data_IF_519822650388
#
_entry.id   IF_519822650388
#
_cell.length_a   1.000
_cell.length_b   1.000
_cell.length_c   1.000
_cell.angle_alpha   90.00
_cell.angle_beta   90.00
_cell.angle_gamma   90.00
#
_symmetry.space_group_name_H-M   'P 1'
#
loop_
_entity.id
_entity.type
_entity.pdbx_description
1 polymer ?
#
# COMPACT_ATOMS: atom_id res chain seq x y z
N UNK A 1 -10.02 8.79 -0.30
CA UNK A 1 -10.49 8.42 1.45
C UNK A 1 -10.84 6.78 0.61
N UNK A 2 -10.23 5.83 1.26
CA UNK A 2 -10.32 4.37 0.62
C UNK A 2 -11.76 4.48 1.52
N UNK A 3 -12.73 3.71 1.52
CA UNK A 3 -14.65 3.77 2.34
C UNK A 3 -14.42 2.22 1.67
N UNK A 4 -15.43 1.92 2.90
CA UNK A 4 -16.15 0.23 2.74
C UNK A 4 -17.32 0.63 2.64
N UNK A 5 -17.43 -0.09 1.40
CA UNK A 5 -19.17 0.05 1.35
C UNK A 5 -19.97 -1.43 1.30
N UNK A 6 -20.73 -1.59 2.16
CA UNK A 6 -21.43 -1.05 3.04
C UNK A 6 -20.17 -0.86 4.73
N UNK A 7 -20.58 -0.44 5.55
CA UNK A 7 -19.30 -0.13 6.55
C UNK A 7 -19.46 -1.62 7.41
N UNK A 8 -18.49 -1.29 8.42
CA UNK A 8 -18.62 -2.25 9.15
C UNK A 8 -19.90 -2.37 10.74
N UNK A 9 -20.19 -1.21 10.68
CA UNK A 9 -20.96 -1.85 11.62
C UNK A 9 -22.58 -2.55 11.04
N UNK A 10 -22.91 -1.81 9.75
CA UNK A 10 -24.07 -2.52 9.10
C UNK A 10 -23.89 -3.99 8.81
N UNK A 11 -22.06 -4.67 8.46
CA UNK A 11 -21.83 -5.76 8.30
C UNK A 11 -22.30 -6.52 9.98
N UNK A 12 -22.17 -6.14 11.01
CA UNK A 12 -22.18 -6.30 12.49
C UNK A 12 -23.89 -6.49 12.35
N UNK A 13 -24.35 -5.35 12.59
CA UNK A 13 -26.16 -5.47 12.16
C UNK A 13 -26.81 -6.65 11.52
N UNK A 14 -26.29 -7.32 10.42
CA UNK A 14 -26.75 -8.25 9.72
C UNK A 14 -26.15 -9.12 10.35
N UNK A 15 -24.92 -9.41 10.51
CA UNK A 15 -24.67 -10.32 11.39
C UNK A 15 -25.57 -11.04 13.02
N UNK A 16 -25.53 -10.07 13.35
CA UNK A 16 -26.65 -9.68 14.81
C UNK A 16 -28.08 -10.27 14.39
N UNK A 17 -28.74 -9.38 13.17
CA UNK A 17 -29.98 -10.11 12.78
C UNK A 17 -30.18 -11.53 12.40
N UNK A 18 -29.01 -11.57 11.61
CA UNK A 18 -28.77 -13.42 10.84
C UNK A 18 -28.69 -14.51 12.44
N UNK A 19 -28.25 -14.07 13.70
CA UNK A 19 -27.99 -14.64 14.71
C UNK A 19 -29.93 -15.04 15.49
N UNK A 20 -30.48 -13.42 15.53
CA UNK A 20 -31.32 -13.06 15.76
C UNK A 20 -32.33 -14.11 15.21
N UNK A 21 -32.57 -14.28 14.11
CA UNK A 21 -33.42 -14.96 13.18
C UNK A 21 -33.43 -16.62 13.25
N UNK A 22 -32.17 -17.13 13.69
CA UNK A 22 -32.07 -18.29 14.07
C UNK A 22 -32.08 -18.77 15.44
N UNK A 23 -32.16 -17.57 16.30
CA UNK A 23 -32.73 -17.78 17.66
C UNK A 23 -34.56 -17.82 17.42
N UNK A 24 -34.59 -16.89 16.67
CA UNK A 24 -36.23 -16.71 16.80
C UNK A 24 -36.95 -17.78 16.23
N UNK A 25 -36.10 -18.53 15.25
CA UNK A 25 -36.97 -20.04 14.46
C UNK A 25 -36.95 -21.05 15.17
N UNK A 26 -36.37 -21.34 16.82
CA UNK A 26 -36.15 -22.10 17.48
C UNK A 26 -37.41 -21.88 18.26
N UNK A 27 -37.26 -20.77 19.05
CA UNK A 27 -38.55 -20.41 20.02
C UNK A 27 -39.77 -20.20 19.40
N UNK A 28 -39.80 -19.98 18.01
CA UNK A 28 -41.41 -19.67 17.49
C UNK A 28 -41.66 -20.89 17.05
N UNK A 29 -41.35 -22.43 17.36
CA UNK A 29 -41.81 -23.44 17.41
C UNK A 29 -42.84 -23.91 18.05
N UNK A 30 -43.86 -24.33 17.58
CA UNK A 30 -44.98 -25.19 18.48
C UNK A 30 -44.60 -26.27 19.25
N UNK A 31 -45.01 -26.43 20.24
CA UNK A 31 -44.79 -28.03 21.05
C UNK A 31 -45.78 -28.70 20.72
N UNK A 32 -45.14 -30.03 20.60
CA UNK A 32 -46.12 -31.01 19.76
C UNK A 32 -47.15 -31.54 21.18
N UNK A 33 -48.25 -31.42 20.79
CA UNK A 33 -49.08 -32.12 22.15
C UNK A 33 -49.64 -33.41 21.27
N UNK A 34 -49.63 -34.71 22.11
CA UNK A 34 -50.22 -35.41 21.80
C UNK A 34 -51.80 -35.80 21.99
N UNK A 35 -52.83 -35.50 21.16
CA UNK A 35 -54.30 -35.22 21.07
C UNK A 35 -54.88 -36.61 22.27
N UNK A 36 -54.64 -37.57 22.48
CA UNK A 36 -54.58 -38.96 23.13
C UNK A 36 -54.60 -38.81 24.68
N UNK A 37 -53.65 -37.88 25.16
CA UNK A 37 -53.63 -37.98 26.27
C UNK A 37 -54.62 -36.55 27.26
N UNK A 38 -55.40 -36.11 26.92
CA UNK A 38 -56.31 -35.02 27.32
C UNK A 38 -57.81 -35.79 27.14
N UNK A 39 -58.27 -36.67 28.03
CA UNK A 39 -59.61 -36.85 28.20
C UNK A 39 -59.47 -36.60 29.66
N UNK A 40 -58.66 -36.70 30.42
CA UNK A 40 -59.01 -36.47 32.03
C UNK A 40 -58.28 -35.64 32.95
N UNK A 41 -57.93 -34.84 31.84
CA UNK A 41 -57.16 -33.34 32.71
C UNK A 41 -58.13 -32.33 32.24
N UNK A 42 -58.59 -31.57 33.52
CA UNK A 42 -59.90 -30.45 33.24
C UNK A 42 -58.99 -29.34 32.23
N UNK A 43 -60.41 -28.92 31.50
CA UNK A 43 -59.95 -27.87 31.33
C UNK A 43 -59.54 -26.46 32.11
N UNK A 44 -58.70 -26.17 31.70
CA UNK A 44 -58.06 -24.90 32.54
C UNK A 44 -56.63 -24.78 32.86
N UNK A 45 -56.10 -24.49 31.66
CA UNK A 45 -54.62 -23.58 32.15
C UNK A 45 -54.47 -22.90 30.24
N UNK A 46 -54.56 -21.91 30.01
CA UNK A 46 -54.35 -20.94 29.39
C UNK A 46 -53.40 -20.98 27.76
N UNK A 47 -54.09 -20.93 26.70
CA UNK A 47 -52.95 -20.72 26.04
C UNK A 47 -52.06 -20.00 25.63
N UNK A 48 -51.25 -19.68 26.73
CA UNK A 48 -50.25 -19.40 26.58
C UNK A 48 -48.86 -20.04 26.32
N UNK A 49 -49.07 -21.26 26.59
CA UNK A 49 -47.89 -22.65 26.84
C UNK A 49 -47.77 -23.16 25.56
N UNK A 50 -47.70 -22.08 24.45
CA UNK A 50 -47.83 -23.12 22.72
C UNK A 50 -46.50 -23.00 22.27
N UNK A 51 -45.68 -22.13 22.56
CA UNK A 51 -44.70 -21.87 22.14
C UNK A 51 -43.48 -21.91 22.34
N UNK A 52 -42.16 -22.08 22.00
CA UNK A 52 -40.72 -22.48 22.93
C UNK A 52 -39.95 -21.31 23.32
N UNK A 53 -40.87 -20.17 24.12
CA UNK A 53 -40.32 -18.96 24.23
C UNK A 53 -39.33 -19.30 25.51
N UNK A 54 -39.70 -19.76 26.12
CA UNK A 54 -39.46 -20.45 27.62
C UNK A 54 -38.24 -21.39 27.93
N UNK A 55 -37.91 -20.79 26.47
CA UNK A 55 -36.15 -22.52 26.81
C UNK A 55 -35.54 -21.12 27.21
N UNK A 56 -35.00 -19.91 26.48
CA UNK A 56 -34.22 -19.02 27.02
C UNK A 56 -34.06 -18.81 28.72
N UNK A 57 -35.22 -19.61 29.89
CA UNK A 57 -34.91 -19.37 30.96
C UNK A 57 -34.30 -20.69 31.88
N UNK A 58 -34.87 -21.51 30.77
CA UNK A 58 -34.59 -23.11 31.30
C UNK A 58 -33.50 -23.89 30.52
N UNK A 59 -32.46 -22.97 30.45
CA UNK A 59 -31.37 -23.50 29.47
C UNK A 59 -29.85 -23.42 30.83
N UNK A 60 -29.52 -24.40 30.73
CA UNK A 60 -28.25 -24.81 31.67
C UNK A 60 -27.49 -23.62 31.60
N UNK A 61 -26.74 -23.41 32.55
CA UNK A 61 -25.47 -22.03 33.03
C UNK A 61 -24.73 -22.59 31.99
N UNK A 62 -24.67 -22.98 31.40
CA UNK A 62 -23.49 -23.77 30.59
C UNK A 62 -23.59 -23.37 28.81
N UNK A 63 -24.99 -23.31 29.05
CA UNK A 63 -25.82 -22.64 27.30
C UNK A 63 -26.15 -21.73 26.73
N UNK A 64 -26.46 -20.69 28.01
CA UNK A 64 -25.75 -18.72 28.20
C UNK A 64 -24.47 -18.77 27.95
N UNK A 65 -23.44 -19.90 28.10
CA UNK A 65 -22.02 -18.82 27.89
C UNK A 65 -21.88 -19.62 26.65
N UNK A 66 -22.45 -20.34 25.69
CA UNK A 66 -22.41 -20.54 24.54
C UNK A 66 -22.76 -19.68 23.82
N UNK A 67 -23.83 -18.58 23.77
CA UNK A 67 -24.98 -18.10 23.18
C UNK A 67 -23.69 -16.31 23.73
N UNK A 68 -23.30 -15.99 24.69
CA UNK A 68 -22.36 -15.27 24.70
C UNK A 68 -21.17 -15.59 24.24
N UNK A 69 -20.69 -16.28 24.09
CA UNK A 69 -19.58 -16.89 23.14
C UNK A 69 -19.13 -17.04 21.52
N UNK A 70 -20.86 -17.18 21.11
CA UNK A 70 -21.28 -16.71 20.00
C UNK A 70 -21.38 -14.98 19.66
N UNK A 71 -21.42 -14.39 20.70
CA UNK A 71 -21.70 -12.69 20.17
C UNK A 71 -20.38 -12.68 20.54
N UNK A 72 -19.53 -12.79 21.60
CA UNK A 72 -18.01 -12.57 21.57
C UNK A 72 -17.09 -12.81 19.88
N UNK A 73 -17.35 -14.11 19.17
CA UNK A 73 -16.72 -14.37 17.87
C UNK A 73 -17.59 -13.52 17.02
N UNK A 74 -18.65 -12.98 16.93
CA UNK A 74 -19.09 -11.99 16.21
C UNK A 74 -17.86 -10.88 16.19
N UNK A 75 -17.90 -10.46 17.29
CA UNK A 75 -16.90 -9.23 17.67
C UNK A 75 -15.49 -9.53 17.67
N UNK A 76 -14.76 -10.86 17.63
CA UNK A 76 -13.72 -10.78 17.17
C UNK A 76 -13.30 -11.02 15.64
N UNK A 77 -14.71 -11.65 15.09
CA UNK A 77 -14.38 -11.54 13.46
C UNK A 77 -14.67 -10.32 12.80
N UNK A 78 -15.16 -9.33 13.69
CA UNK A 78 -15.74 -8.13 12.61
C UNK A 78 -13.78 -7.55 13.48
N UNK A 79 -13.72 -7.07 14.50
CA UNK A 79 -12.17 -6.78 14.86
C UNK A 79 -10.97 -7.47 14.24
N UNK A 80 -10.86 -8.50 13.70
CA UNK A 80 -10.11 -9.60 12.62
C UNK A 80 -10.15 -8.53 11.47
N UNK A 81 -11.35 -8.32 10.83
CA UNK A 81 -11.45 -7.87 9.47
C UNK A 81 -11.55 -6.63 9.59
N UNK A 82 -11.37 -5.87 10.98
CA UNK A 82 -10.96 -3.83 10.68
C UNK A 82 -9.62 -3.92 10.94
N UNK A 83 -8.88 -4.90 11.64
CA UNK A 83 -7.17 -4.80 11.55
C UNK A 83 -6.92 -5.01 10.14
N UNK A 84 -7.47 -6.07 9.89
CA UNK A 84 -6.85 -5.97 8.40
C UNK A 84 -7.17 -5.20 6.95
N UNK A 85 -8.07 -4.32 7.47
CA UNK A 85 -8.52 -2.91 6.61
C UNK A 85 -7.39 -1.88 6.78
N UNK A 86 -7.19 -2.05 8.89
CA UNK A 86 -5.95 -1.05 8.58
C UNK A 86 -4.97 -0.88 8.30
N UNK A 87 -4.48 -2.23 7.97
CA UNK A 87 -3.48 -2.58 6.48
C UNK A 87 -3.46 -1.99 5.51
N UNK A 88 -4.46 -1.82 4.76
CA UNK A 88 -4.97 -0.78 3.82
C UNK A 88 -5.02 0.74 3.55
N UNK A 89 -5.18 0.88 4.56
CA UNK A 89 -5.12 2.37 5.31
C UNK A 89 -3.88 2.79 5.13
N UNK A 90 -2.88 2.19 5.10
CA UNK A 90 -1.10 2.66 5.35
C UNK A 90 -0.93 3.12 3.99
N UNK A 91 -1.84 2.26 2.55
CA UNK A 91 -1.78 3.16 1.88
C UNK A 91 -2.40 4.63 1.15
N UNK A 92 -2.94 4.65 2.08
CA UNK A 92 -3.78 5.89 2.11
C UNK A 92 -2.45 7.48 1.91
N UNK A 93 -1.47 7.07 2.46
CA UNK A 93 -0.36 8.10 2.06
C UNK A 93 0.25 8.32 0.93
N UNK A 94 -0.07 7.53 0.46
CA UNK A 94 0.45 7.72 -1.33
C UNK A 94 -0.41 8.50 -1.92
N UNK A 95 -1.72 8.81 -1.38
CA UNK A 95 -2.94 9.82 -2.32
C UNK A 95 -2.30 11.31 -1.46
N UNK A 96 -1.87 11.19 -0.21
CA UNK A 96 -1.70 12.26 0.49
C UNK A 96 -0.27 12.93 0.31
N UNK A 97 0.89 12.34 -0.19
CA UNK A 97 2.23 12.22 -0.57
C UNK A 97 1.66 13.36 -1.97
N UNK A 98 2.43 14.75 -2.08
CA UNK A 98 2.85 15.43 -2.85
C UNK A 98 3.57 15.41 -3.47
N UNK A 99 3.69 15.65 -5.11
CA UNK A 99 4.76 14.62 -5.43
C UNK A 99 6.69 15.45 -5.50
N UNK A 100 5.94 17.24 -5.80
CA UNK A 100 6.54 18.40 -5.28
C UNK A 100 7.55 18.37 -4.07
N UNK A 101 7.09 17.73 -2.84
CA UNK A 101 7.81 17.41 -1.51
C UNK A 101 8.82 16.83 -1.14
N UNK A 102 8.36 15.49 -1.99
CA UNK A 102 9.52 14.84 -2.37
C UNK A 102 10.19 14.75 -3.28
N UNK A 103 10.41 15.21 -4.01
CA UNK A 103 10.80 15.78 -5.14
C UNK A 103 11.93 16.91 -4.50
N UNK A 104 11.79 17.91 -3.67
CA UNK A 104 12.48 18.70 -3.20
C UNK A 104 13.26 18.23 -1.89
N UNK A 105 12.82 17.05 -1.68
CA UNK A 105 13.33 16.36 0.19
C UNK A 105 14.72 15.37 -1.12
N UNK A 106 14.15 15.11 -2.14
CA UNK A 106 15.37 14.19 -3.33
C UNK A 106 16.49 14.99 -3.94
N UNK A 107 16.06 16.48 -4.18
CA UNK A 107 16.98 17.01 -4.28
C UNK A 107 18.01 16.65 -5.72
N UNK A 108 19.12 17.17 -5.66
CA UNK A 108 19.89 16.47 -7.20
C UNK A 108 20.79 15.27 -7.00
N UNK A 109 20.36 14.45 -6.13
CA UNK A 109 21.36 13.44 -5.21
C UNK A 109 20.98 12.27 -6.31
N UNK A 110 21.31 11.96 -7.24
CA UNK A 110 21.11 10.99 -8.49
C UNK A 110 20.79 8.92 -7.54
N UNK A 111 21.94 9.02 -6.07
CA UNK A 111 21.89 7.83 -5.44
C UNK A 111 20.18 7.50 -4.64
N UNK A 112 19.90 9.11 -4.16
CA UNK A 112 18.94 8.68 -3.14
C UNK A 112 17.40 8.39 -4.14
N UNK A 113 17.21 9.00 -5.39
CA UNK A 113 16.73 9.10 -6.36
C UNK A 113 17.09 7.28 -7.03
N UNK A 114 17.56 6.64 -7.02
CA UNK A 114 17.72 5.09 -6.88
C UNK A 114 17.21 4.58 -6.38
N UNK A 115 17.16 4.70 -5.22
CA UNK A 115 16.89 4.14 -3.60
C UNK A 115 15.10 4.26 -3.87
N UNK A 116 14.84 5.37 -3.81
CA UNK A 116 13.26 5.99 -3.75
C UNK A 116 12.92 5.26 -5.01
N UNK A 117 13.11 5.26 -6.30
CA UNK A 117 12.77 3.80 -7.07
C UNK A 117 13.20 2.54 -7.14
N UNK A 118 13.83 2.19 -5.94
CA UNK A 118 13.65 0.19 -5.72
C UNK A 118 13.01 0.31 -4.91
N UNK A 119 12.92 0.98 -4.15
CA UNK A 119 11.67 1.05 -2.75
C UNK A 119 10.19 1.01 -2.95
N UNK A 120 9.94 1.97 -4.12
CA UNK A 120 8.61 1.78 -5.12
C UNK A 120 8.46 0.43 -5.46
N UNK A 121 9.66 -0.06 -6.22
CA UNK A 121 9.26 -1.00 -6.73
C UNK A 121 9.35 -2.37 -5.98
N UNK A 122 9.70 -2.70 -4.55
CA UNK A 122 9.36 -3.00 -3.46
C UNK A 122 7.98 -3.10 -2.75
N UNK A 123 7.81 -2.16 -2.75
CA UNK A 123 6.36 -1.54 -2.01
C UNK A 123 5.53 -1.91 -2.82
N UNK A 124 5.20 -2.02 -3.91
CA UNK A 124 4.42 -2.33 -5.66
C UNK A 124 4.58 -4.32 -5.20
N UNK A 125 5.76 -4.74 -5.18
CA UNK A 125 5.91 -6.20 -4.84
C UNK A 125 4.72 -7.00 -3.56
N UNK A 126 4.84 -6.20 -3.01
CA UNK A 126 3.51 -6.36 -1.36
C UNK A 126 2.73 -6.53 -2.02
N UNK A 127 1.96 -5.51 -2.52
CA UNK A 127 0.65 -5.27 -2.83
C UNK A 127 0.33 -6.21 -4.04
N UNK A 128 1.20 -6.28 -5.10
CA UNK A 128 0.62 -7.58 -6.01
C UNK A 128 0.49 -9.20 -5.42
N UNK A 129 1.21 -9.18 -3.97
CA UNK A 129 0.93 -10.53 -3.30
C UNK A 129 -0.08 -10.72 -2.26
N UNK A 130 -0.64 -9.47 -2.11
CA UNK A 130 -2.08 -9.58 -1.46
C UNK A 130 -3.15 -10.02 -2.64
N UNK A 131 -3.73 -10.84 -1.23
CA UNK A 131 -5.50 -11.76 -2.04
C UNK A 131 -6.14 -10.59 -2.05
N UNK A 132 -6.56 -10.52 -3.32
CA UNK A 132 -7.78 -9.78 -3.97
C UNK A 132 -9.18 -10.28 -3.19
N UNK A 133 -9.21 -11.40 -2.26
CA UNK A 133 -10.28 -11.60 -1.86
C UNK A 133 -10.29 -12.05 -0.12
N UNK A 134 -10.43 -11.47 0.84
CA UNK A 134 -10.61 -11.76 2.15
C UNK A 134 -11.76 -12.47 3.13
N UNK A 135 -12.05 -14.01 3.03
CA UNK A 135 -13.14 -13.99 3.96
C UNK A 135 -12.68 -14.31 5.21
N UNK A 136 -13.47 -13.50 5.95
CA UNK A 136 -13.44 -13.57 7.79
C UNK A 136 -15.19 -14.55 8.14
N UNK A 137 -14.73 -15.18 7.81
CA UNK A 137 -15.98 -16.99 8.15
C UNK A 137 -17.04 -16.00 6.90
N UNK A 138 -18.44 -15.69 7.66
CA UNK A 138 -18.93 -15.09 6.62
C UNK A 138 -19.56 -13.69 5.74
N UNK A 139 -18.04 -13.32 6.34
CA UNK A 139 -18.08 -11.60 6.08
C UNK A 139 -16.76 -11.83 4.75
N UNK A 140 -17.25 -11.55 3.73
CA UNK A 140 -16.40 -11.90 2.58
C UNK A 140 -15.55 -10.28 2.27
N UNK A 141 -14.38 -9.47 2.28
CA UNK A 141 -13.93 -8.32 1.77
C UNK A 141 -13.60 -8.41 0.37
N UNK A 142 -14.13 -8.39 -0.51
CA UNK A 142 -13.63 -7.86 -2.02
C UNK A 142 -12.36 -6.62 -2.45
N UNK A 143 -11.08 -7.21 -2.38
CA UNK A 143 -9.82 -5.77 -2.03
C UNK A 143 -9.62 -5.72 -4.21
N UNK A 144 -10.27 -6.11 -4.75
CA UNK A 144 -10.19 -6.23 -6.33
C UNK A 144 -9.93 -4.70 -6.75
N UNK A 145 -11.46 -4.11 -6.47
CA UNK A 145 -11.03 -2.70 -6.87
C UNK A 145 -10.26 -2.09 -6.41
N UNK A 146 -9.87 -2.28 -5.20
CA UNK A 146 -9.03 -0.99 -4.34
C UNK A 146 -7.32 -0.95 -4.56
N UNK A 147 -7.18 -2.54 -5.20
CA UNK A 147 -6.07 -2.90 -5.51
C UNK A 147 -5.84 -2.13 -6.98
N UNK A 148 -6.63 -2.74 -7.86
CA UNK A 148 -6.77 -2.13 -8.89
C UNK A 148 -6.32 -0.05 -9.33
N UNK A 149 -7.34 0.02 -8.14
CA UNK A 149 -7.16 1.46 -8.11
C UNK A 149 -5.80 2.03 -7.57
N UNK A 150 -5.11 1.30 -6.43
CA UNK A 150 -3.76 1.93 -6.09
C UNK A 150 -2.19 1.57 -6.73
N UNK A 151 -3.05 0.25 -7.63
CA UNK A 151 -2.32 0.34 -8.43
C UNK A 151 -1.57 1.15 -9.51
N UNK A 152 -3.24 2.18 -9.89
CA UNK A 152 -3.28 2.81 -10.93
C UNK A 152 -2.44 3.81 -10.80
N UNK A 153 -2.37 4.62 -9.35
CA UNK A 153 -2.08 5.56 -8.55
C UNK A 153 -0.33 5.08 -8.33
N UNK A 154 0.31 4.21 -8.30
CA UNK A 154 1.56 3.83 -7.89
C UNK A 154 2.30 3.85 -9.79
N UNK A 155 1.53 3.74 -10.47
CA UNK A 155 1.84 3.60 -11.64
C UNK A 155 2.43 4.64 -12.19
N UNK A 156 1.31 5.80 -12.21
CA UNK A 156 1.22 7.21 -12.35
C UNK A 156 2.45 7.64 -11.54
N UNK A 157 2.63 7.83 -10.16
CA UNK A 157 3.76 7.72 -9.10
C UNK A 157 4.74 7.68 -9.46
N UNK A 158 5.22 6.29 -10.23
CA UNK A 158 6.47 5.50 -10.89
C UNK A 158 7.13 6.66 -11.84
N UNK A 159 5.92 6.39 -12.85
CA UNK A 159 5.71 7.98 -14.18
C UNK A 159 6.42 9.17 -14.03
N UNK A 160 5.75 9.92 -12.90
CA UNK A 160 6.33 11.08 -12.64
C UNK A 160 7.51 11.19 -11.73
N UNK A 161 7.94 10.28 -10.74
CA UNK A 161 9.14 9.97 -10.41
C UNK A 161 10.43 9.93 -12.12
N UNK A 162 10.05 8.82 -12.28
CA UNK A 162 10.61 8.86 -13.63
C UNK A 162 11.71 9.74 -14.96
N UNK A 163 9.98 10.18 -14.89
CA UNK A 163 10.06 11.86 -15.44
C UNK A 163 11.10 13.03 -15.05
N UNK A 164 10.99 13.16 -13.58
CA UNK A 164 11.68 14.26 -12.84
C UNK A 164 13.00 13.41 -12.37
N UNK A 165 12.91 12.41 -12.67
CA UNK A 165 15.02 11.98 -12.29
C UNK A 165 15.32 11.93 -14.05
N UNK A 166 14.26 11.58 -14.88
CA UNK A 166 15.24 11.81 -16.22
C UNK A 166 15.69 13.40 -16.64
N UNK A 167 14.76 14.29 -15.89
CA UNK A 167 15.14 15.96 -15.85
C UNK A 167 16.71 16.23 -15.36
N UNK A 168 16.66 15.20 -13.93
CA UNK A 168 17.84 15.67 -13.32
C UNK A 168 18.78 14.89 -14.15
N UNK A 169 19.27 13.79 -14.51
CA UNK A 169 19.64 13.40 -15.19
C UNK A 169 20.57 14.19 -16.26
N UNK A 170 19.32 14.50 -17.42
CA UNK A 170 19.42 15.08 -18.32
C UNK A 170 20.48 16.47 -17.97
N UNK A 171 19.66 17.49 -16.99
CA UNK A 171 20.85 18.75 -16.37
C UNK A 171 22.02 18.66 -15.87
N UNK A 172 22.33 16.92 -14.88
CA UNK A 172 23.70 17.00 -14.49
C UNK A 172 24.41 16.23 -16.47
N UNK A 173 23.94 15.48 -16.57
CA UNK A 173 24.61 15.46 -18.04
C UNK A 173 24.78 16.32 -18.54
N UNK A 174 24.15 17.23 -18.86
CA UNK A 174 24.36 18.93 -19.70
C UNK A 174 25.83 19.74 -19.01
N UNK A 175 24.98 19.62 -17.61
CA UNK A 175 26.36 20.27 -17.12
C UNK A 175 28.24 20.28 -16.79
N UNK A 176 27.43 18.22 -17.01
CA UNK A 176 28.99 17.63 -16.82
C UNK A 176 29.57 17.80 -18.59
N UNK A 177 28.42 17.38 -19.38
CA UNK A 177 29.28 17.66 -20.68
C UNK A 177 29.98 18.99 -21.39
N UNK A 178 28.90 20.43 -20.48
CA UNK A 178 29.78 20.98 -20.22
C UNK A 178 31.10 21.79 -19.74
N UNK A 179 31.17 21.47 -18.64
CA UNK A 179 32.30 21.05 -17.73
C UNK A 179 33.61 20.33 -18.12
N UNK A 180 33.39 19.48 -19.09
CA UNK A 180 34.07 18.34 -19.77
C UNK A 180 34.97 19.10 -20.84
N UNK A 181 33.96 20.08 -21.87
CA UNK A 181 33.91 20.96 -22.84
C UNK A 181 34.81 21.76 -22.76
N UNK A 182 35.02 22.74 -21.47
CA UNK A 182 35.78 24.15 -20.97
C UNK A 182 37.17 23.07 -20.62
N UNK A 183 37.15 22.24 -20.12
CA UNK A 183 38.35 21.33 -19.36
C UNK A 183 39.28 21.19 -20.61
N UNK A 184 38.81 20.68 -21.80
CA UNK A 184 39.46 20.23 -23.03
C UNK A 184 39.41 21.36 -24.22
N UNK A 185 38.81 22.78 -23.91
CA UNK A 185 39.14 23.68 -24.84
C UNK A 185 40.38 24.63 -24.01
N UNK A 186 40.15 24.61 -22.63
CA UNK A 186 41.24 25.43 -21.92
C UNK A 186 42.90 24.33 -22.30
N UNK A 187 42.58 22.96 -22.19
CA UNK A 187 43.92 22.53 -22.69
C UNK A 187 44.19 22.80 -24.03
N UNK A 188 43.21 22.64 -24.81
CA UNK A 188 43.56 23.02 -26.39
C UNK A 188 44.08 24.36 -26.75
N UNK A 189 43.38 25.51 -26.31
CA UNK A 189 43.77 27.11 -26.25
C UNK A 189 45.14 27.15 -25.73
N UNK A 190 45.34 26.50 -24.32
CA UNK A 190 47.08 26.80 -23.54
C UNK A 190 48.23 26.19 -24.36
N UNK A 191 47.88 24.72 -24.92
CA UNK A 191 49.01 23.83 -25.31
C UNK A 191 48.57 24.70 -26.66
N UNK A 192 48.48 25.35 -27.20
CA UNK A 192 48.37 25.98 -29.13
C UNK A 192 49.52 27.51 -28.71
N UNK A 193 49.27 27.93 -27.38
CA UNK A 193 49.49 29.28 -27.46
C UNK A 193 51.13 29.25 -26.69
N UNK A 194 51.69 28.03 -26.68
CA UNK A 194 52.69 27.51 -25.33
C UNK A 194 54.20 28.22 -25.96
N UNK A 195 54.69 29.68 -25.63
CA UNK A 195 56.15 30.28 -26.38
C UNK A 195 56.30 30.53 -25.41
N UNK A 196 55.94 30.93 -24.05
CA UNK A 196 57.43 31.11 -23.01
C UNK A 196 56.98 30.06 -21.77
N UNK A 197 58.29 30.57 -20.83
CA UNK A 197 58.59 29.65 -19.32
C UNK A 197 56.81 29.56 -18.97
N UNK A 198 56.58 30.63 -18.34
CA UNK A 198 55.18 31.14 -17.78
C UNK A 198 54.08 30.33 -18.43
N UNK A 199 54.16 30.06 -19.56
CA UNK A 199 52.76 29.55 -19.87
C UNK A 199 52.87 27.75 -20.29
N UNK A 200 54.42 27.73 -20.11
CA UNK A 200 54.58 25.82 -19.55
C UNK A 200 54.21 25.82 -18.17
N UNK A 201 54.34 26.83 -17.12
CA UNK A 201 53.68 26.75 -15.81
C UNK A 201 51.80 26.59 -15.86
N UNK A 202 51.43 27.18 -16.76
CA UNK A 202 50.30 27.37 -16.15
C UNK A 202 49.63 26.51 -17.03
N UNK A 203 50.44 25.63 -17.86
CA UNK A 203 49.53 24.57 -19.00
C UNK A 203 49.78 23.49 -18.17
N UNK A 204 50.96 23.11 -16.85
CA UNK A 204 51.37 22.35 -15.90
C UNK A 204 50.32 22.51 -14.84
N UNK A 205 49.87 23.27 -14.18
CA UNK A 205 48.40 23.59 -13.64
C UNK A 205 47.75 23.52 -14.14
N UNK A 206 47.22 23.43 -15.06
CA UNK A 206 45.85 23.14 -16.13
C UNK A 206 45.87 21.47 -16.41
N UNK A 207 47.17 21.21 -16.34
CA UNK A 207 46.90 19.55 -16.20
C UNK A 207 46.83 19.00 -14.99
N UNK A 208 47.70 19.16 -14.01
CA UNK A 208 47.41 18.95 -12.70
C UNK A 208 45.79 18.75 -12.35
N UNK A 209 45.22 20.25 -12.68
CA UNK A 209 44.00 20.35 -11.96
C UNK A 209 42.60 19.13 -12.54
N UNK A 210 42.99 19.12 -13.89
CA UNK A 210 42.36 17.84 -14.91
C UNK A 210 42.62 17.16 -14.21
N UNK A 211 43.90 16.56 -13.83
CA UNK A 211 44.22 15.01 -13.00
C UNK A 211 43.67 14.65 -12.23
N UNK A 212 43.49 15.64 -11.27
CA UNK A 212 42.84 15.70 -9.90
C UNK A 212 40.87 15.87 -10.36
N UNK A 213 40.44 16.20 -11.09
CA UNK A 213 39.20 16.09 -11.39
C UNK A 213 38.58 14.74 -12.14
N UNK A 214 40.18 13.99 -12.41
CA UNK A 214 39.45 12.93 -13.82
C UNK A 214 38.49 11.80 -12.67
N UNK A 215 39.35 11.35 -11.37
CA UNK A 215 38.49 10.24 -10.71
C UNK A 215 37.12 10.73 -10.34
N UNK A 216 36.74 11.86 -9.88
CA UNK A 216 35.04 12.50 -9.57
C UNK A 216 34.57 12.28 -11.13
N UNK A 217 35.27 12.48 -12.28
CA UNK A 217 34.69 12.29 -13.59
C UNK A 217 34.05 11.34 -13.95
N UNK A 218 34.85 10.55 -13.75
CA UNK A 218 35.03 8.62 -13.82
C UNK A 218 33.87 8.21 -12.97
N UNK A 219 33.77 8.70 -11.75
CA UNK A 219 32.79 8.12 -10.92
C UNK A 219 31.03 8.60 -11.29
N UNK A 220 31.50 10.43 -11.80
CA UNK A 220 30.05 10.69 -12.48
C UNK A 220 29.87 9.94 -13.72
N UNK A 221 30.24 9.53 -14.44
CA UNK A 221 30.53 9.42 -16.06
C UNK A 221 29.79 7.69 -15.19
N UNK A 222 30.02 6.88 -14.52
CA UNK A 222 29.85 5.48 -14.11
C UNK A 222 27.91 5.46 -12.85
N UNK A 223 27.93 6.72 -12.28
CA UNK A 223 26.54 6.92 -12.05
C UNK A 223 25.72 7.33 -13.30
N UNK A 224 25.95 8.26 -13.95
CA UNK A 224 25.07 8.41 -15.34
C UNK A 224 24.75 7.60 -16.62
N UNK A 225 25.83 5.97 -16.73
CA UNK A 225 25.19 4.99 -16.98
C UNK A 225 24.92 4.18 -16.85
N UNK A 226 24.78 4.11 -15.56
CA UNK A 226 23.72 3.83 -14.78
C UNK A 226 22.33 3.67 -14.41
N UNK A 227 22.21 5.28 -14.50
CA UNK A 227 20.98 5.78 -14.46
C UNK A 227 20.41 6.36 -15.59
N UNK A 228 21.36 5.85 -16.90
CA UNK A 228 20.70 5.82 -18.65
C UNK A 228 20.06 4.10 -18.46
N UNK A 229 20.98 3.17 -18.05
CA UNK A 229 20.21 2.39 -18.57
C UNK A 229 19.47 1.68 -17.73
N UNK A 230 18.86 2.03 -16.38
CA UNK A 230 17.92 2.20 -15.86
C UNK A 230 16.77 3.15 -16.34
N UNK A 231 16.91 3.67 -16.81
CA UNK A 231 15.91 4.67 -17.70
C UNK A 231 15.62 3.40 -19.02
N UNK A 232 16.49 3.47 -19.50
CA UNK A 232 16.41 2.43 -20.85
C UNK A 232 15.72 1.26 -20.40
N UNK A 233 16.22 0.63 -19.36
CA UNK A 233 15.14 -0.73 -18.77
C UNK A 233 13.91 -0.21 -18.62
N UNK A 234 13.37 0.92 -18.26
CA UNK A 234 11.83 1.48 -17.93
C UNK A 234 11.67 1.88 -19.09
N UNK A 235 11.94 1.73 -20.43
CA UNK A 235 11.26 2.32 -21.71
C UNK A 235 10.89 3.89 -21.11
N UNK A 236 11.99 4.42 -20.90
CA UNK A 236 11.67 5.90 -21.05
C UNK A 236 11.84 6.65 -22.32
N UNK A 237 10.93 7.77 -22.73
CA UNK A 237 11.50 8.32 -24.20
C UNK A 237 11.72 9.60 -22.96
N UNK A 238 13.29 9.54 -23.49
CA UNK A 238 13.86 10.88 -24.02
C UNK A 238 13.24 11.83 -24.50
#
# INVERSE_FOLDING_TARGET
MLVLVPPFESACEQLYNSFFDCQSVITSQKRIKNSRCHVNAEIDTEEEDLIYNDLFTKFPEESNASIGEAYDTIEQLITEAETYFQGWLKYQVLWDLEPNDVFQRLGTNVQSWFECLKDIKESRKTLDTNEAYKSFGPLIIDFSKIQTKIGVRYDNWRQDLLRKFGQIIQTVANDFHTNISEHRNNLETKSLESGTLDDSVQLMDTIETVRETQIDNEMKIKQLLEAQRLLERQRYSF
#
